data_IF_699496471785
#
_entry.id   IF_699496471785
#
_cell.length_a   1.000
_cell.length_b   1.000
_cell.length_c   1.000
_cell.angle_alpha   90.00
_cell.angle_beta   90.00
_cell.angle_gamma   90.00
#
_symmetry.space_group_name_H-M   'P 1'
#
loop_
_entity.id
_entity.type
_entity.pdbx_description
1 polymer ?
#
# COMPACT_ATOMS: atom_id res chain seq x y z
N UNK A 1 16.58 3.49 -9.09
CA UNK A 1 15.73 4.04 -8.80
C UNK A 1 14.13 3.07 -8.00
N UNK A 2 14.01 3.19 -6.78
CA UNK A 2 12.98 2.05 -6.21
C UNK A 2 11.78 3.23 -6.52
N UNK A 3 11.03 2.05 -7.02
CA UNK A 3 9.67 3.51 -7.91
C UNK A 3 8.43 2.56 -6.39
N UNK A 4 7.67 3.68 -6.42
CA UNK A 4 6.56 3.86 -5.52
C UNK A 4 5.53 2.78 -5.77
N UNK A 5 5.30 2.08 -5.45
CA UNK A 5 4.12 1.19 -5.30
C UNK A 5 2.63 1.61 -4.89
N UNK A 6 1.60 1.84 -6.02
CA UNK A 6 0.51 2.08 -5.08
C UNK A 6 -0.89 0.58 -5.12
N UNK A 7 -1.25 0.25 -3.61
CA UNK A 7 -1.74 -1.13 -3.47
C UNK A 7 -3.46 -0.19 -3.43
N UNK A 8 -3.74 -1.02 -4.82
CA UNK A 8 -5.15 -0.70 -5.51
C UNK A 8 -6.28 -1.88 -4.52
N UNK A 9 -6.18 -2.80 -3.81
CA UNK A 9 -6.45 -3.81 -3.59
C UNK A 9 -6.41 -4.65 -2.65
N UNK A 10 -6.91 -5.39 -1.17
CA UNK A 10 -6.13 -6.11 -0.44
C UNK A 10 -7.50 -6.90 0.13
N UNK A 11 -8.06 -8.13 0.07
CA UNK A 11 -8.92 -9.58 -0.10
C UNK A 11 -10.58 -8.75 -0.19
N UNK A 12 -10.36 -8.17 -1.21
CA UNK A 12 -12.31 -7.60 -1.78
C UNK A 12 -12.24 -5.99 -0.63
N UNK A 13 -11.03 -5.30 -0.44
CA UNK A 13 -11.48 -3.98 -0.36
C UNK A 13 -10.62 -3.85 -1.62
N UNK A 14 -11.22 -2.53 -2.04
CA UNK A 14 -10.57 -1.65 -2.79
C UNK A 14 -9.67 -0.49 -2.18
N UNK A 15 -8.85 0.37 -2.59
CA UNK A 15 -8.06 1.23 -1.72
C UNK A 15 -8.16 2.54 -3.51
N UNK A 16 -8.51 3.63 -2.98
CA UNK A 16 -7.52 4.67 -3.78
C UNK A 16 -6.47 5.54 -2.76
N UNK A 17 -5.47 5.88 -3.63
CA UNK A 17 -4.24 6.83 -3.43
C UNK A 17 -3.68 6.34 -2.16
N UNK A 18 -3.45 4.94 -1.89
CA UNK A 18 -2.71 4.13 -0.81
C UNK A 18 -1.31 3.54 -1.53
N UNK A 19 0.08 4.06 -0.80
CA UNK A 19 1.19 3.79 -1.34
C UNK A 19 2.01 3.50 -0.48
N UNK A 20 3.05 2.82 -1.07
CA UNK A 20 3.89 2.07 -0.28
C UNK A 20 5.66 2.57 -0.87
N UNK A 21 6.18 3.99 -0.30
CA UNK A 21 7.79 4.06 -1.15
C UNK A 21 8.93 3.55 -0.45
N UNK A 22 9.48 2.63 -1.32
CA UNK A 22 10.23 1.75 -0.78
C UNK A 22 11.47 3.06 -0.60
N UNK A 23 11.73 3.53 -0.71
CA UNK A 23 13.39 4.46 -0.45
C UNK A 23 12.96 5.26 0.77
N UNK A 24 12.09 5.45 1.18
CA UNK A 24 11.27 6.21 2.28
C UNK A 24 10.92 4.90 3.25
N UNK A 25 11.16 3.75 2.96
CA UNK A 25 10.36 2.36 3.86
C UNK A 25 9.20 2.75 4.35
N UNK A 26 7.75 3.53 3.60
CA UNK A 26 6.80 4.40 4.17
C UNK A 26 5.97 4.13 3.48
N UNK A 27 4.79 3.68 4.56
CA UNK A 27 3.52 3.91 4.07
C UNK A 27 2.30 4.86 3.92
N UNK A 28 1.62 5.49 2.87
CA UNK A 28 0.84 6.46 2.93
C UNK A 28 -0.53 6.48 2.40
N UNK A 29 -1.34 7.58 2.67
CA UNK A 29 -2.73 7.59 2.07
C UNK A 29 -3.08 8.82 1.92
N UNK A 30 -3.44 9.11 0.61
CA UNK A 30 -4.06 10.30 -0.07
C UNK A 30 -5.27 10.63 0.43
N UNK A 31 -5.74 11.38 1.67
CA UNK A 31 -7.16 11.43 2.30
C UNK A 31 -7.93 13.04 1.81
N UNK A 32 -7.74 13.49 0.91
CA UNK A 32 -9.11 14.26 0.30
C UNK A 32 -8.52 15.95 1.22
N UNK A 33 -9.33 16.09 2.13
CA UNK A 33 -8.58 17.22 2.76
C UNK A 33 -7.53 17.20 3.58
N UNK A 34 -6.92 16.01 4.12
CA UNK A 34 -5.80 15.69 5.20
C UNK A 34 -4.54 15.61 4.34
N UNK A 35 -4.82 15.27 2.85
CA UNK A 35 -3.53 15.42 1.83
C UNK A 35 -2.60 14.05 2.39
N UNK A 36 -1.54 13.93 2.02
CA UNK A 36 -0.30 13.05 2.10
C UNK A 36 -0.50 12.26 3.96
N UNK A 37 -1.05 11.54 4.43
CA UNK A 37 -0.91 10.79 5.74
C UNK A 37 0.15 9.51 5.44
N UNK A 38 1.08 10.00 6.30
CA UNK A 38 1.98 8.65 6.71
C UNK A 38 1.20 7.44 7.71
N UNK A 39 0.99 6.64 7.47
CA UNK A 39 0.45 5.48 8.35
C UNK A 39 1.96 4.21 8.94
N UNK A 40 0.97 4.21 10.27
CA UNK A 40 2.17 3.20 11.32
C UNK A 40 2.35 2.22 10.78
N UNK A 41 3.03 1.47 10.75
CA UNK A 41 3.18 -0.16 10.85
C UNK A 41 3.00 -0.57 11.99
N UNK A 42 1.90 -1.45 12.41
CA UNK A 42 1.63 -2.00 13.65
C UNK A 42 2.34 -3.36 13.71
N UNK A 43 2.60 -4.10 14.99
CA UNK A 43 3.19 -5.82 15.23
C UNK A 43 1.76 -6.55 15.58
N UNK A 44 1.15 -7.45 15.26
CA UNK A 44 0.31 -8.22 15.91
C UNK A 44 0.23 -9.17 16.13
N UNK A 45 0.50 -10.16 17.42
CA UNK A 45 0.22 -10.93 17.87
C UNK A 45 0.32 -12.24 17.34
N UNK A 46 -1.14 -12.38 16.18
CA UNK A 46 -0.94 -13.35 15.61
C UNK A 46 -0.94 -13.35 13.65
N UNK A 47 -0.92 -12.12 13.55
CA UNK A 47 -0.93 -11.37 11.99
C UNK A 47 0.30 -10.85 11.79
N UNK A 48 1.24 -10.95 12.55
CA UNK A 48 2.67 -10.31 12.03
C UNK A 48 2.51 -8.69 12.41
N UNK A 49 3.58 -8.00 10.86
CA UNK A 49 3.11 -6.52 10.71
C UNK A 49 2.31 -6.47 9.73
N UNK A 50 1.41 -5.25 10.35
CA UNK A 50 0.23 -4.50 9.04
C UNK A 50 0.07 -2.82 9.61
N UNK A 51 -0.64 -2.50 8.34
CA UNK A 51 -1.07 -1.32 8.19
C UNK A 51 -2.63 -1.16 8.33
N UNK A 52 -3.12 0.33 8.99
CA UNK A 52 -4.38 0.71 8.50
C UNK A 52 -4.59 1.18 7.76
N UNK A 53 -5.56 1.17 6.56
CA UNK A 53 -5.99 1.89 5.60
C UNK A 53 -7.17 1.78 5.37
N UNK A 54 -7.82 3.35 4.88
CA UNK A 54 -9.46 3.28 4.30
C UNK A 54 -9.77 2.96 3.19
N UNK A 55 -10.56 2.07 3.10
CA UNK A 55 -11.17 1.49 1.46
C UNK A 55 -11.62 2.20 0.94
N UNK A 56 -12.04 2.34 -0.07
CA UNK A 56 -12.79 3.14 -1.40
C UNK A 56 -14.56 3.60 -0.76
N UNK A 57 -14.59 2.35 0.17
CA UNK A 57 -16.10 2.64 1.34
C UNK A 57 -15.71 3.65 2.26
N UNK A 58 -14.82 3.66 2.99
CA UNK A 58 -14.32 4.57 4.33
C UNK A 58 -14.15 3.98 5.25
N UNK A 59 -14.45 2.57 5.02
CA UNK A 59 -14.05 1.55 6.35
C UNK A 59 -12.62 1.01 6.33
N UNK A 60 -12.39 1.35 7.38
CA UNK A 60 -10.71 0.80 8.09
C UNK A 60 -10.35 -0.47 7.72
N UNK A 61 -9.43 -1.03 7.06
CA UNK A 61 -8.95 -2.21 6.72
C UNK A 61 -7.82 -2.39 7.42
N UNK A 62 -7.52 -4.00 7.81
CA UNK A 62 -5.82 -3.84 8.10
C UNK A 62 -5.57 -4.95 7.08
N UNK A 63 -4.05 -4.53 6.86
CA UNK A 63 -3.21 -5.35 5.60
C UNK A 63 -1.84 -5.45 6.32
N UNK A 64 -2.34 -6.95 6.22
CA UNK A 64 -0.78 -7.57 6.42
C UNK A 64 -0.05 -7.66 5.96
N UNK A 65 1.18 -7.14 6.10
CA UNK A 65 2.50 -6.70 4.90
C UNK A 65 2.72 -7.97 4.16
N UNK A 66 3.09 -9.33 4.96
CA UNK A 66 3.36 -10.49 4.86
C UNK A 66 1.89 -10.86 3.53
N UNK A 67 1.14 -10.34 3.20
CA UNK A 67 0.18 -10.72 2.32
C UNK A 67 0.27 -9.39 0.54
N UNK A 68 1.10 -9.02 0.58
CA UNK A 68 1.09 -7.80 -0.15
C UNK A 68 2.59 -7.93 -0.42
N UNK A 69 2.54 -8.63 -2.18
CA UNK A 69 3.55 -9.09 -2.82
C UNK A 69 4.04 -7.77 -3.69
N UNK A 70 5.51 -7.94 -3.68
CA UNK A 70 6.03 -6.67 -4.68
C UNK A 70 6.67 -5.86 -3.50
N UNK A 71 6.29 -5.48 -2.36
CA UNK A 71 6.75 -4.65 -1.05
C UNK A 71 7.42 -5.44 -0.30
N UNK A 72 8.55 -5.11 -0.22
CA UNK A 72 9.65 -4.89 0.83
C UNK A 72 9.72 -4.16 2.19
N UNK A 73 9.48 -4.45 3.37
CA UNK A 73 9.28 -3.52 3.81
C UNK A 73 10.30 -4.35 5.24
N UNK A 74 11.19 -2.73 5.19
CA UNK A 74 12.58 -3.35 6.11
C UNK A 74 12.20 -3.08 7.73
N UNK A 75 12.42 -4.02 8.32
CA UNK A 75 12.21 -3.70 9.52
C UNK A 75 13.11 -2.84 10.14
N UNK A 76 14.62 -2.95 9.82
CA UNK A 76 15.43 -2.10 10.86
C UNK A 76 16.05 -0.93 9.98
N UNK A 77 15.25 -0.47 9.38
CA UNK A 77 15.48 0.92 8.92
C UNK A 77 15.54 2.27 9.39
N UNK A 78 16.58 2.27 9.76
CA UNK A 78 16.69 3.38 10.35
C UNK A 78 16.91 4.83 9.40
N UNK A 79 15.91 5.56 9.95
CA UNK A 79 15.49 7.11 8.89
C UNK A 79 16.35 7.83 8.57
N UNK A 80 17.85 8.13 9.58
CA UNK A 80 17.91 8.76 9.85
C UNK A 80 19.11 9.39 9.30
N UNK A 81 19.64 8.80 7.73
CA UNK A 81 19.81 8.68 6.74
C UNK A 81 19.04 9.31 5.39
N UNK A 82 19.22 10.58 5.36
CA UNK A 82 18.46 11.38 3.98
C UNK A 82 18.47 12.56 4.21
N UNK A 83 20.08 13.19 3.57
CA UNK A 83 20.08 14.26 3.43
C UNK A 83 19.26 14.89 1.89
N UNK A 84 18.66 15.22 1.86
CA UNK A 84 18.19 16.42 0.60
C UNK A 84 18.76 15.85 -0.45
N UNK A 85 17.50 15.40 -1.51
CA UNK A 85 17.75 15.77 -2.97
C UNK A 85 16.07 15.62 -3.52
N UNK A 86 15.67 17.23 -3.81
CA UNK A 86 14.09 17.45 -4.95
C UNK A 86 14.26 16.44 -5.90
N UNK A 87 13.16 15.06 -6.04
CA UNK A 87 13.05 15.16 -7.49
C UNK A 87 11.57 15.17 -7.21
N UNK A 88 10.97 15.75 -8.55
CA UNK A 88 10.06 15.76 -9.03
C UNK A 88 9.08 14.10 -8.74
N UNK A 89 8.29 13.68 -8.53
CA UNK A 89 7.51 12.30 -8.09
C UNK A 89 6.86 12.46 -9.58
N UNK A 90 6.86 11.84 -10.69
CA UNK A 90 6.40 10.90 -11.72
C UNK A 90 5.72 9.55 -11.00
N UNK A 91 4.04 9.60 -11.27
CA UNK A 91 3.35 8.73 -10.90
C UNK A 91 2.86 8.09 -12.24
N UNK A 92 3.58 6.44 -12.20
CA UNK A 92 2.81 5.41 -13.29
C UNK A 92 2.29 4.96 -12.15
N UNK A 93 1.14 4.08 -12.58
CA UNK A 93 0.05 3.46 -11.91
C UNK A 93 0.68 1.50 -13.02
N UNK A 94 1.26 1.28 -11.40
CA UNK A 94 1.66 -0.32 -11.73
C UNK A 94 1.46 -1.11 -10.56
N UNK A 95 0.02 -1.18 -10.68
CA UNK A 95 -0.56 -2.74 -9.66
C UNK A 95 -1.90 -3.58 -10.51
N UNK A 96 -1.94 -3.82 -11.34
CA UNK A 96 -3.19 -4.62 -12.46
C UNK A 96 -3.00 -5.81 -11.10
N UNK A 97 -3.59 -6.46 -10.32
CA UNK A 97 -3.52 -8.16 -9.27
C UNK A 97 -4.12 -9.06 -10.95
N UNK A 98 -3.20 -9.98 -11.07
CA UNK A 98 -3.27 -10.78 -12.00
C UNK A 98 -4.79 -10.90 -11.98
N UNK A 99 -6.09 -11.03 -13.13
CA UNK A 99 -7.34 -11.50 -13.21
C UNK A 99 -6.61 -13.38 -13.05
N UNK A 100 -6.97 -13.46 -12.27
CA UNK A 100 -7.99 -15.35 -11.92
C UNK A 100 -8.82 -15.62 -12.78
N UNK A 101 -9.10 -15.92 -13.81
CA UNK A 101 -10.12 -16.55 -14.66
C UNK A 101 -11.07 -17.42 -14.15
N UNK A 102 -12.38 -17.52 -14.63
CA UNK A 102 -13.78 -18.13 -14.68
C UNK A 102 -13.69 -18.83 -13.86
N UNK A 103 -15.61 -18.09 -12.87
CA UNK A 103 -16.31 -19.03 -12.49
C UNK A 103 -17.59 -18.55 -12.72
N UNK A 104 -18.19 -19.43 -14.13
CA UNK A 104 -19.61 -19.80 -14.72
C UNK A 104 -20.96 -18.46 -14.14
N UNK A 105 -21.69 -18.02 -15.13
CA UNK A 105 -23.02 -18.69 -15.27
C UNK A 105 -23.69 -18.42 -16.44
N UNK A 106 -24.23 -19.75 -17.03
CA UNK A 106 -24.65 -19.27 -18.32
C UNK A 106 -25.95 -18.90 -17.82
N UNK A 107 -26.65 -17.50 -18.43
CA UNK A 107 -28.52 -17.69 -18.16
C UNK A 107 -28.91 -17.08 -19.31
N UNK A 108 -29.45 -18.29 -20.24
CA UNK A 108 -30.81 -17.90 -21.65
C UNK A 108 -30.59 -16.57 -22.85
#
# INVERSE_FOLDING_TARGET
MTKTIEITNYNGHEFKNLFFVPRENTFYQIRGRKGKVSLSVYEGMKNGKFIQAYDTNGKRVSLALSKLTNIYFDSDFDSDDWSDNSDTEEYEVLCEAQQWEELQYFCK
#
